data_IF_376689782878
#
_entry.id   IF_376689782878
#
_cell.length_a   1.000
_cell.length_b   1.000
_cell.length_c   1.000
_cell.angle_alpha   90.00
_cell.angle_beta   90.00
_cell.angle_gamma   90.00
#
_symmetry.space_group_name_H-M   'P 1'
#
loop_
_entity.id
_entity.type
_entity.pdbx_description
1 polymer ?
#
# COMPACT_ATOMS: atom_id res chain seq x y z
N UNK A 1 -26.75 -51.38 -33.01
CA UNK A 1 -25.63 -51.09 -32.48
C UNK A 1 -25.63 -49.79 -32.23
N UNK A 2 -25.93 -49.26 -30.94
CA UNK A 2 -25.77 -47.91 -30.93
C UNK A 2 -24.49 -47.63 -30.13
N UNK A 3 -23.25 -46.89 -30.77
CA UNK A 3 -22.18 -46.95 -30.23
C UNK A 3 -22.61 -45.18 -28.95
N UNK A 4 -22.26 -45.48 -27.76
CA UNK A 4 -22.48 -44.40 -26.78
C UNK A 4 -21.22 -43.76 -27.35
N UNK A 5 -20.50 -42.42 -27.46
CA UNK A 5 -19.54 -41.47 -27.02
C UNK A 5 -19.78 -41.00 -25.79
N UNK A 6 -18.91 -41.53 -24.52
CA UNK A 6 -18.50 -41.17 -23.33
C UNK A 6 -17.92 -39.70 -23.75
N UNK A 7 -18.03 -38.60 -23.89
CA UNK A 7 -17.24 -37.37 -23.43
C UNK A 7 -16.86 -36.99 -22.20
N UNK A 8 -15.87 -37.43 -21.55
CA UNK A 8 -14.94 -37.36 -20.28
C UNK A 8 -14.32 -36.12 -20.73
N UNK A 9 -14.99 -34.98 -19.50
CA UNK A 9 -15.04 -33.83 -19.23
C UNK A 9 -13.67 -33.43 -17.82
N UNK A 10 -12.25 -33.62 -18.64
CA UNK A 10 -11.49 -32.93 -18.03
C UNK A 10 -11.56 -32.05 -17.42
N UNK A 11 -12.23 -31.63 -15.92
CA UNK A 11 -11.65 -30.60 -15.16
C UNK A 11 -10.16 -30.27 -15.00
N UNK A 12 -9.68 -29.21 -15.51
CA UNK A 12 -8.10 -28.70 -15.52
C UNK A 12 -8.38 -27.82 -14.01
N UNK A 13 -8.15 -28.37 -12.89
CA UNK A 13 -7.64 -27.90 -11.78
C UNK A 13 -6.46 -26.76 -12.08
N UNK A 14 -6.26 -25.86 -12.65
CA UNK A 14 -5.44 -24.91 -12.16
C UNK A 14 -5.17 -24.83 -10.63
N UNK A 15 -4.48 -25.34 -10.03
CA UNK A 15 -3.62 -25.55 -8.44
C UNK A 15 -2.95 -24.05 -8.94
N UNK A 16 -3.33 -22.82 -8.19
CA UNK A 16 -2.58 -21.77 -7.74
C UNK A 16 -1.43 -22.23 -6.84
N UNK A 17 -0.46 -21.98 -7.59
CA UNK A 17 1.27 -22.32 -6.75
C UNK A 17 0.57 -21.61 -5.40
N UNK A 18 1.05 -22.54 -4.30
CA UNK A 18 0.77 -22.22 -2.56
C UNK A 18 1.80 -21.68 -2.45
N UNK A 19 3.25 -21.40 -3.44
CA UNK A 19 3.94 -20.77 -3.14
C UNK A 19 4.08 -19.35 -3.31
N UNK A 20 3.27 -18.63 -4.36
CA UNK A 20 3.34 -17.34 -4.02
C UNK A 20 2.43 -16.63 -3.41
N UNK A 21 1.85 -17.13 -2.75
CA UNK A 21 1.25 -16.51 -1.22
C UNK A 21 2.21 -16.62 -0.15
N UNK A 22 3.06 -17.31 0.19
CA UNK A 22 4.11 -17.41 0.89
C UNK A 22 4.98 -16.40 0.71
N UNK A 23 5.51 -16.15 -0.46
CA UNK A 23 6.75 -14.97 -0.69
C UNK A 23 5.45 -13.61 -0.37
N UNK A 24 4.28 -13.89 -0.31
CA UNK A 24 3.63 -11.91 -0.22
C UNK A 24 3.42 -12.28 0.79
N UNK A 25 3.08 -12.96 1.77
CA UNK A 25 3.01 -13.08 3.61
C UNK A 25 3.98 -12.62 3.80
N UNK A 26 5.63 -13.10 3.23
CA UNK A 26 7.05 -12.50 4.11
C UNK A 26 7.25 -11.07 3.55
N UNK A 27 6.91 -10.55 2.52
CA UNK A 27 6.91 -8.85 2.31
C UNK A 27 6.34 -7.85 3.00
N UNK A 28 5.60 -8.41 4.02
CA UNK A 28 4.62 -7.17 4.44
C UNK A 28 5.34 -7.48 5.96
N UNK A 29 5.54 -5.83 6.32
CA UNK A 29 5.61 -5.68 7.76
C UNK A 29 4.86 -5.14 8.61
N UNK A 30 4.70 -5.40 9.94
CA UNK A 30 4.16 -3.86 10.61
C UNK A 30 4.54 -2.87 11.18
N UNK A 31 4.36 -1.84 10.94
CA UNK A 31 4.57 -0.44 11.54
C UNK A 31 4.00 -0.19 12.75
N UNK A 32 4.81 0.50 13.34
CA UNK A 32 4.46 1.52 14.75
C UNK A 32 5.21 2.43 14.97
N UNK A 33 4.02 3.57 14.60
CA UNK A 33 4.89 4.79 15.23
C UNK A 33 4.60 5.55 16.16
N UNK A 34 5.57 6.20 17.33
CA UNK A 34 5.73 7.07 18.50
C UNK A 34 5.19 8.49 17.42
N UNK A 35 4.34 9.44 17.96
CA UNK A 35 4.34 10.71 17.84
C UNK A 35 4.43 11.49 18.63
N UNK A 36 5.41 12.39 19.19
CA UNK A 36 5.71 13.40 20.16
C UNK A 36 4.30 14.13 20.20
N UNK A 37 4.17 14.87 21.50
CA UNK A 37 2.90 15.02 21.90
C UNK A 37 2.45 16.54 21.60
N UNK A 38 3.58 17.17 21.21
CA UNK A 38 3.79 18.49 20.76
C UNK A 38 3.76 18.58 18.85
N UNK A 39 3.43 17.45 18.16
CA UNK A 39 3.70 17.30 16.86
C UNK A 39 2.16 18.17 16.08
N UNK A 40 2.18 18.25 15.28
CA UNK A 40 0.94 19.44 14.66
C UNK A 40 0.26 18.42 14.35
N UNK A 41 0.38 17.35 13.99
CA UNK A 41 -0.46 16.09 13.72
C UNK A 41 -1.20 15.01 14.27
N UNK A 42 -0.47 15.47 16.06
CA UNK A 42 -0.90 14.37 17.17
C UNK A 42 -2.37 14.58 17.25
N UNK A 43 -2.71 15.18 17.01
CA UNK A 43 -3.97 16.17 17.46
C UNK A 43 -5.27 15.48 16.76
N UNK A 44 -5.18 15.25 15.33
CA UNK A 44 -5.74 14.66 14.65
C UNK A 44 -5.69 13.23 14.37
N UNK A 45 -4.60 12.62 13.93
CA UNK A 45 -4.00 11.33 13.43
C UNK A 45 -3.66 10.90 14.77
N UNK A 46 -3.42 11.21 15.83
CA UNK A 46 -3.18 10.69 17.14
C UNK A 46 -1.79 10.69 17.62
N UNK A 47 -1.40 9.97 18.65
CA UNK A 47 0.07 9.89 18.91
C UNK A 47 0.57 8.29 18.51
N UNK A 48 -0.11 7.67 18.80
CA UNK A 48 0.51 5.81 18.16
C UNK A 48 -0.29 5.77 17.20
N UNK A 49 0.33 5.53 15.85
CA UNK A 49 -0.23 5.01 14.99
C UNK A 49 0.05 4.14 14.30
N UNK A 50 -0.69 2.48 13.90
CA UNK A 50 -0.15 1.39 13.07
C UNK A 50 -0.33 1.06 12.02
N UNK A 51 0.03 0.06 10.97
CA UNK A 51 -0.79 0.33 9.96
C UNK A 51 1.03 -0.96 9.01
N UNK A 52 0.81 -0.78 8.06
CA UNK A 52 1.69 -2.28 7.25
C UNK A 52 2.76 -1.71 6.58
N UNK A 53 3.87 -2.13 6.14
CA UNK A 53 4.96 -1.51 5.27
C UNK A 53 5.15 -2.85 4.42
N UNK A 54 5.20 -2.57 3.01
CA UNK A 54 6.19 -3.31 2.37
C UNK A 54 7.67 -3.49 1.78
N UNK A 55 8.29 -4.35 2.39
CA UNK A 55 9.74 -4.51 1.91
C UNK A 55 10.15 -4.49 0.67
N UNK A 56 11.19 -3.47 -0.31
CA UNK A 56 10.92 -2.67 -1.35
C UNK A 56 12.59 -3.43 -2.46
N UNK A 57 13.44 -3.28 -1.33
CA UNK A 57 14.57 -4.07 -1.48
C UNK A 57 15.36 -4.69 -0.56
N UNK A 58 16.48 -5.29 -0.54
CA UNK A 58 17.62 -5.89 0.65
C UNK A 58 18.27 -5.19 1.03
N UNK A 59 18.07 -4.31 1.46
CA UNK A 59 19.09 -3.13 2.11
C UNK A 59 17.86 -2.28 2.93
N UNK A 60 16.53 -3.40 2.85
CA UNK A 60 15.64 -3.14 4.30
C UNK A 60 15.20 -1.88 3.95
N UNK A 61 14.80 -1.34 2.86
CA UNK A 61 13.76 -0.23 2.86
C UNK A 61 12.00 -0.93 2.97
N UNK A 62 11.29 0.12 3.16
CA UNK A 62 10.16 -0.22 3.78
C UNK A 62 8.66 1.03 2.92
N UNK A 63 7.93 0.66 2.32
CA UNK A 63 7.31 1.77 1.36
C UNK A 63 5.75 1.62 2.57
N UNK A 64 5.33 2.95 2.68
CA UNK A 64 4.14 2.75 3.93
C UNK A 64 3.51 3.83 3.15
N UNK A 65 2.35 4.36 3.72
CA UNK A 65 1.77 5.58 3.61
C UNK A 65 2.15 6.30 4.83
N UNK A 66 2.48 7.72 4.49
CA UNK A 66 3.49 8.65 5.11
C UNK A 66 2.80 9.12 6.20
N UNK A 67 1.29 8.87 6.57
CA UNK A 67 0.68 9.72 7.45
C UNK A 67 0.80 8.77 8.86
N UNK A 68 1.03 7.56 8.49
CA UNK A 68 1.55 6.61 9.31
C UNK A 68 2.67 7.55 10.34
N UNK A 69 3.68 7.66 9.56
CA UNK A 69 5.19 8.26 10.05
C UNK A 69 5.14 9.36 10.17
N UNK A 70 4.57 10.34 9.49
CA UNK A 70 4.64 11.89 9.27
C UNK A 70 4.78 12.55 10.90
N UNK A 71 6.10 13.25 11.29
CA UNK A 71 6.13 13.94 12.73
C UNK A 71 6.18 13.09 13.58
N UNK A 72 7.07 11.42 12.77
CA UNK A 72 6.98 9.94 14.28
C UNK A 72 8.90 10.72 14.72
N UNK A 73 8.59 10.50 16.65
CA UNK A 73 9.91 10.79 17.14
C UNK A 73 10.42 8.94 17.06
N UNK A 74 10.17 7.98 16.82
CA UNK A 74 10.65 6.58 16.89
C UNK A 74 9.34 5.94 15.98
N UNK A 75 9.79 5.04 15.27
CA UNK A 75 9.41 3.70 14.66
C UNK A 75 9.67 2.65 14.46
N UNK A 76 9.46 1.59 15.04
CA UNK A 76 9.40 0.34 15.16
C UNK A 76 8.97 -0.83 13.55
N UNK A 77 9.58 -1.52 13.23
CA UNK A 77 9.09 -2.43 12.55
C UNK A 77 9.07 -3.75 12.98
N UNK A 78 8.22 -4.54 12.95
CA UNK A 78 7.76 -6.15 13.20
C UNK A 78 7.83 -6.58 11.96
N UNK A 79 8.62 -7.73 12.05
CA UNK A 79 9.27 -8.42 10.63
C UNK A 79 8.03 -9.94 10.50
N UNK A 80 7.70 -10.62 10.04
CA UNK A 80 7.36 -11.60 9.79
C UNK A 80 7.53 -12.52 10.91
N UNK A 81 8.73 -12.75 11.24
CA UNK A 81 9.23 -13.71 12.56
C UNK A 81 8.75 -13.16 14.22
N UNK A 82 8.24 -12.06 13.94
CA UNK A 82 8.01 -11.22 15.37
C UNK A 82 9.10 -10.23 15.96
N UNK A 83 10.12 -10.13 15.16
CA UNK A 83 11.23 -9.60 15.68
C UNK A 83 10.37 -7.94 15.39
N UNK A 84 10.72 -7.06 16.61
CA UNK A 84 10.69 -5.87 16.83
C UNK A 84 12.21 -4.85 16.59
N UNK A 85 12.34 -4.02 14.89
CA UNK A 85 13.31 -3.62 14.98
C UNK A 85 12.94 -2.26 14.30
N UNK A 86 13.72 -1.34 14.86
CA UNK A 86 13.96 0.21 15.03
C UNK A 86 14.14 0.44 13.79
N UNK A 87 13.43 1.64 13.22
CA UNK A 87 13.85 2.46 11.83
C UNK A 87 13.56 3.56 11.96
N UNK A 88 14.54 3.99 10.98
CA UNK A 88 13.93 5.55 10.74
C UNK A 88 13.67 6.27 9.80
N UNK A 89 12.46 7.29 9.81
CA UNK A 89 12.04 7.62 8.36
C UNK A 89 12.90 8.51 7.71
N UNK A 90 13.29 7.83 6.48
CA UNK A 90 14.28 8.11 5.27
C UNK A 90 13.42 9.45 4.54
N UNK A 91 12.30 8.85 3.72
CA UNK A 91 11.74 10.33 3.11
C UNK A 91 10.29 10.28 3.27
N UNK A 92 9.53 11.53 2.96
CA UNK A 92 7.99 11.76 2.93
C UNK A 92 7.66 12.55 1.80
N UNK A 93 6.68 12.21 1.06
CA UNK A 93 6.45 12.63 -0.42
C UNK A 93 4.81 13.42 -0.11
N UNK A 94 4.72 14.66 0.31
CA UNK A 94 3.65 15.35 -0.02
C UNK A 94 2.69 15.34 -0.65
N UNK A 95 2.85 15.49 -2.17
CA UNK A 95 2.39 14.99 -3.58
C UNK A 95 2.01 14.16 -3.29
N UNK A 96 2.04 12.87 -3.42
CA UNK A 96 1.36 11.35 -3.52
C UNK A 96 1.41 11.08 -1.65
N UNK A 97 1.56 11.26 -0.89
CA UNK A 97 1.21 10.55 0.09
C UNK A 97 2.30 9.45 0.83
N UNK A 98 3.65 8.85 -0.21
CA UNK A 98 3.82 7.88 0.31
C UNK A 98 5.21 8.94 1.42
N UNK A 99 5.35 7.26 2.12
CA UNK A 99 6.39 7.12 3.63
C UNK A 99 7.61 5.91 3.06
N UNK A 100 8.94 6.34 2.83
CA UNK A 100 9.95 5.55 3.45
C UNK A 100 10.50 5.53 4.25
N UNK A 101 10.85 4.17 4.97
CA UNK A 101 11.31 3.98 5.97
C UNK A 101 12.70 3.39 5.44
N UNK A 102 13.81 3.32 6.79
CA UNK A 102 15.15 2.17 6.44
C UNK A 102 15.18 1.62 8.11
N UNK A 103 15.03 -0.07 7.92
CA UNK A 103 15.10 -0.42 8.90
C UNK A 103 16.70 -0.74 9.47
N UNK A 104 16.89 -0.03 10.86
CA UNK A 104 18.07 -0.30 11.61
C UNK A 104 18.97 -1.50 11.38
N UNK A 105 18.54 -2.59 11.31
CA UNK A 105 18.88 -4.30 11.36
C UNK A 105 18.08 -4.88 10.30
N UNK A 106 18.63 -5.98 9.58
CA UNK A 106 18.36 -6.56 8.58
C UNK A 106 17.17 -7.12 9.01
N UNK A 107 16.05 -6.72 8.19
CA UNK A 107 14.47 -7.55 8.11
C UNK A 107 14.66 -9.15 7.42
N UNK A 108 13.97 -10.33 8.51
CA UNK A 108 13.57 -11.47 7.91
C UNK A 108 12.01 -11.04 7.10
N UNK A 109 12.42 -10.68 5.89
CA UNK A 109 11.04 -10.12 4.88
C UNK A 109 11.92 -10.68 3.21
N UNK A 110 10.83 -10.60 2.41
CA UNK A 110 11.03 -11.03 1.05
C UNK A 110 10.81 -9.42 0.06
N UNK A 111 12.00 -8.71 -0.52
CA UNK A 111 11.42 -7.78 -1.44
C UNK A 111 10.58 -8.02 -2.13
N UNK A 112 9.13 -7.25 -2.35
CA UNK A 112 8.43 -7.28 -3.63
C UNK A 112 8.58 -6.12 -4.86
N UNK A 113 8.74 -6.61 -5.86
CA UNK A 113 9.12 -5.97 -7.16
C UNK A 113 8.31 -5.16 -7.27
N UNK A 114 8.52 -3.61 -7.24
CA UNK A 114 7.74 -2.45 -7.76
C UNK A 114 7.20 -2.67 -9.28
N UNK A 115 6.62 -2.42 -9.46
CA UNK A 115 5.97 -2.44 -11.07
C UNK A 115 5.25 -0.83 -11.10
N UNK A 116 5.48 0.01 -12.71
CA UNK A 116 4.57 0.60 -13.04
C UNK A 116 3.05 -0.02 -13.08
N UNK A 117 1.88 1.31 -12.61
CA UNK A 117 1.12 1.04 -12.28
C UNK A 117 -0.15 1.63 -13.26
N UNK A 118 0.46 1.88 -14.04
CA UNK A 118 -0.41 2.96 -15.30
C UNK A 118 -1.09 2.16 -16.21
N UNK A 119 -0.62 1.34 -16.10
CA UNK A 119 -1.68 0.05 -17.45
C UNK A 119 -2.68 -0.96 -16.41
N UNK A 120 -2.97 -0.56 -15.08
CA UNK A 120 -3.85 -1.42 -14.58
C UNK A 120 -5.16 -0.74 -14.80
N UNK A 121 -6.19 -1.47 -14.94
CA UNK A 121 -7.58 -1.49 -15.45
C UNK A 121 -8.93 -1.92 -14.33
N UNK A 122 -9.92 -0.82 -14.58
CA UNK A 122 -11.22 -1.44 -14.23
C UNK A 122 -11.56 -3.00 -14.23
N UNK A 123 -11.72 -3.50 -13.00
CA UNK A 123 -12.87 -4.91 -13.09
C UNK A 123 -10.95 -6.22 -13.23
N UNK A 124 -9.81 -5.37 -13.20
CA UNK A 124 -8.75 -6.06 -12.43
C UNK A 124 -8.42 -6.93 -11.27
N UNK A 125 -8.35 -8.08 -11.39
CA UNK A 125 -7.87 -9.14 -10.24
C UNK A 125 -6.58 -8.47 -9.12
N UNK A 126 -6.45 -7.95 -8.51
CA UNK A 126 -5.11 -7.78 -7.67
C UNK A 126 -5.52 -8.34 -6.20
N UNK A 127 -4.21 -8.44 -5.13
CA UNK A 127 -4.93 -9.03 -4.10
C UNK A 127 -3.69 -7.66 -2.72
N UNK A 128 -4.51 -7.69 -1.69
CA UNK A 128 -3.47 -6.74 -0.85
C UNK A 128 -3.11 -7.75 0.30
N UNK A 129 -1.69 -7.23 0.35
CA UNK A 129 -1.11 -7.60 1.61
C UNK A 129 -0.60 -6.61 2.78
N UNK A 130 -1.49 -6.92 3.59
CA UNK A 130 -1.45 -6.34 5.14
C UNK A 130 -0.49 -7.32 6.08
N UNK A 131 0.19 -6.59 6.91
CA UNK A 131 0.18 -7.00 8.11
C UNK A 131 0.32 -6.01 9.52
N UNK A 132 -0.98 -5.79 9.78
CA UNK A 132 -1.15 -4.49 11.06
C UNK A 132 -1.40 -5.54 12.29
N UNK A 133 -2.11 -6.74 12.03
CA UNK A 133 -2.83 -7.63 13.59
C UNK A 133 -1.76 -9.03 13.20
N UNK A 134 -2.23 -9.49 12.03
CA UNK A 134 -1.74 -10.56 11.11
C UNK A 134 -1.58 -10.76 10.07
N UNK A 135 -0.65 -10.99 9.76
CA UNK A 135 -0.13 -11.02 7.55
C UNK A 135 -1.48 -11.78 7.15
N UNK A 136 -2.20 -11.20 6.44
CA UNK A 136 -2.87 -11.55 5.47
C UNK A 136 -2.63 -11.33 3.75
N UNK A 137 -3.23 -12.17 2.60
CA UNK A 137 -3.78 -11.75 1.56
C UNK A 137 -4.84 -11.68 1.26
N UNK A 138 -5.61 -10.78 0.74
CA UNK A 138 -7.45 -10.93 0.44
C UNK A 138 -7.27 -10.53 -0.81
N UNK A 139 -7.86 -10.88 -1.55
CA UNK A 139 -8.00 -10.91 -2.95
C UNK A 139 -9.30 -9.50 -3.14
N UNK A 140 -8.88 -8.83 -4.19
CA UNK A 140 -9.86 -7.34 -4.73
C UNK A 140 -9.99 -7.42 -6.30
N UNK A 141 -10.74 -6.53 -6.19
CA UNK A 141 -10.73 -5.94 -7.73
C UNK A 141 -11.01 -4.60 -7.97
N UNK A 142 -10.55 -4.13 -9.17
CA UNK A 142 -10.23 -2.80 -9.13
C UNK A 142 -11.40 -2.18 -9.92
N UNK A 143 -12.42 -1.08 -8.60
CA UNK A 143 -13.70 -0.84 -9.19
C UNK A 143 -13.24 -0.17 -10.07
N UNK A 144 -12.25 1.19 -10.07
CA UNK A 144 -11.87 2.62 -11.27
C UNK A 144 -10.90 2.76 -10.59
N UNK A 145 -10.28 3.37 -11.72
CA UNK A 145 -8.96 4.37 -11.25
C UNK A 145 -9.52 5.60 -11.58
N UNK A 146 -9.10 6.72 -10.81
CA UNK A 146 -9.59 8.56 -10.69
C UNK A 146 -9.27 9.34 -10.08
N UNK A 147 -9.51 10.86 -10.31
CA UNK A 147 -9.18 11.45 -9.39
C UNK A 147 -9.83 11.60 -7.82
N UNK A 148 -8.84 11.61 -6.93
CA UNK A 148 -8.88 11.64 -5.42
C UNK A 148 -8.49 13.04 -5.00
N UNK A 149 -9.56 13.80 -4.67
CA UNK A 149 -8.69 15.46 -3.88
C UNK A 149 -9.40 15.11 -2.19
N UNK A 150 -8.35 14.84 -1.29
CA UNK A 150 -8.19 14.89 0.37
C UNK A 150 -8.45 16.14 0.48
N UNK A 151 -8.85 15.83 1.33
CA UNK A 151 -9.09 17.76 2.74
C UNK A 151 -7.93 18.10 2.97
N UNK A 152 -6.75 17.64 3.42
CA UNK A 152 -5.42 17.66 3.85
C UNK A 152 -4.51 16.62 3.37
N UNK A 153 -4.28 16.05 2.89
CA UNK A 153 -3.68 14.72 2.40
C UNK A 153 -2.69 14.64 1.05
N UNK A 154 -3.77 14.76 -0.16
CA UNK A 154 -3.04 15.07 -1.22
C UNK A 154 -4.42 14.98 -2.55
N UNK A 155 -3.90 15.43 -3.68
CA UNK A 155 -4.28 15.17 -4.87
C UNK A 155 -3.89 13.95 -5.88
N UNK A 156 -4.32 13.00 -6.20
CA UNK A 156 -4.18 12.00 -6.81
C UNK A 156 -4.77 11.99 -8.24
N UNK A 157 -4.32 12.12 -9.34
CA UNK A 157 -5.17 11.90 -10.52
C UNK A 157 -5.70 10.16 -10.76
N UNK A 158 -4.97 9.51 -10.39
CA UNK A 158 -5.03 8.27 -10.48
C UNK A 158 -5.09 6.82 -10.00
N UNK A 159 -5.42 7.76 -8.63
CA UNK A 159 -5.77 6.79 -7.54
C UNK A 159 -6.44 5.70 -8.00
N UNK A 160 -5.91 4.28 -7.62
CA UNK A 160 -6.58 3.11 -7.50
C UNK A 160 -7.67 2.65 -6.64
N UNK A 161 -9.04 2.57 -6.79
CA UNK A 161 -10.51 2.42 -5.91
C UNK A 161 -10.42 0.98 -6.12
N UNK A 162 -10.00 -0.23 -5.09
CA UNK A 162 -10.94 -1.51 -5.20
C UNK A 162 -11.52 -1.70 -4.10
N UNK A 163 -12.88 -2.75 -4.45
CA UNK A 163 -13.50 -3.91 -3.50
C UNK A 163 -13.10 -5.48 -3.44
N UNK A 164 -13.66 -5.81 -2.83
CA UNK A 164 -14.46 -5.42 -1.26
C UNK A 164 -13.67 -4.63 -0.25
N UNK A 165 -13.82 -3.94 0.54
CA UNK A 165 -12.90 -3.10 1.11
C UNK A 165 -12.28 -4.04 2.25
N UNK A 166 -10.96 -3.51 2.45
CA UNK A 166 -10.13 -4.47 3.68
C UNK A 166 -9.70 -3.75 4.72
N UNK A 167 -10.12 -4.15 6.58
CA UNK A 167 -10.06 -3.06 7.43
C UNK A 167 -8.20 -2.75 7.17
N UNK A 168 -7.47 -3.53 6.96
CA UNK A 168 -6.32 -3.34 7.35
C UNK A 168 -5.61 -2.49 6.27
N UNK A 169 -6.13 -1.59 5.37
CA UNK A 169 -5.13 -0.76 4.41
C UNK A 169 -4.16 -0.08 4.60
N UNK A 170 -4.36 0.78 5.45
CA UNK A 170 -3.11 1.71 5.92
C UNK A 170 -1.75 1.14 5.84
N UNK A 171 -1.11 1.65 4.88
CA UNK A 171 0.17 1.14 4.44
C UNK A 171 0.78 -0.51 3.63
N UNK A 172 -0.99 -0.94 3.48
CA UNK A 172 -0.44 -2.77 3.11
C UNK A 172 -0.24 -2.02 1.01
N UNK A 173 0.57 -3.17 0.61
CA UNK A 173 0.38 -3.48 -0.48
C UNK A 173 -0.53 -3.99 -1.29
N UNK A 174 -0.91 -3.28 -2.54
CA UNK A 174 -1.60 -3.58 -3.42
C UNK A 174 -0.67 -4.07 -4.91
N UNK A 175 -0.89 -5.68 -4.81
CA UNK A 175 -0.07 -6.42 -5.60
C UNK A 175 -0.94 -7.32 -6.81
N UNK A 176 0.10 -7.54 -8.17
CA UNK A 176 -0.81 -7.94 -9.06
C UNK A 176 -0.71 -9.19 -9.53
N UNK A 177 -1.23 -10.13 -10.06
CA UNK A 177 -1.11 -11.58 -10.00
C UNK A 177 0.23 -12.45 -9.98
N UNK A 178 0.97 -11.07 -10.78
CA UNK A 178 2.95 -11.36 -10.89
C UNK A 178 3.38 -11.68 -9.01
N UNK A 179 2.68 -11.16 -8.65
CA UNK A 179 3.30 -10.66 -7.23
C UNK A 179 4.45 -9.37 -7.08
N UNK A 180 3.95 -8.60 -8.16
CA UNK A 180 4.73 -7.19 -8.14
C UNK A 180 3.73 -5.89 -7.70
N UNK A 181 4.22 -5.13 -7.11
CA UNK A 181 3.54 -3.97 -6.14
C UNK A 181 2.89 -2.99 -6.81
N UNK A 182 2.06 -2.52 -6.92
CA UNK A 182 1.44 -1.95 -8.04
C UNK A 182 0.62 -0.61 -6.97
N UNK A 183 0.26 -0.56 -5.87
CA UNK A 183 0.11 0.60 -5.04
C UNK A 183 0.27 0.18 -3.46
N UNK A 184 -0.01 1.29 -2.63
CA UNK A 184 0.17 1.42 -1.12
C UNK A 184 -0.90 1.97 -1.08
N UNK A 185 -2.00 1.31 0.26
CA UNK A 185 -3.52 1.68 0.75
C UNK A 185 -3.26 2.65 1.40
N UNK A 186 -4.01 3.83 1.42
CA UNK A 186 -4.43 4.68 2.31
C UNK A 186 -5.34 4.88 2.82
N UNK A 187 -6.54 4.81 2.38
CA UNK A 187 -7.69 5.28 2.61
C UNK A 187 -8.66 4.57 2.61
N UNK A 188 -9.97 3.99 3.39
CA UNK A 188 -11.01 3.65 3.77
C UNK A 188 -11.66 4.48 3.30
N UNK A 189 -12.63 4.24 1.96
CA UNK A 189 -14.19 5.27 1.95
C UNK A 189 -15.63 4.28 1.15
N UNK A 190 -16.09 5.34 0.91
CA UNK A 190 -17.53 5.15 0.13
C UNK A 190 -17.13 5.56 -1.44
N UNK A 191 -17.62 4.96 -2.36
CA UNK A 191 -17.62 5.05 -3.39
C UNK A 191 -19.25 4.60 -4.05
N UNK A 192 -19.28 5.78 -5.31
CA UNK A 192 -20.33 5.28 -5.87
C UNK A 192 -20.57 3.88 -7.23
N UNK A 193 -21.17 3.13 -7.26
CA UNK A 193 -20.79 1.50 -7.68
C UNK A 193 -22.19 1.42 -8.26
N UNK A 194 -23.05 1.87 -9.69
CA UNK A 194 -23.77 1.38 -10.42
C UNK A 194 -25.16 1.91 -9.14
N UNK A 195 -24.93 3.33 -8.55
CA UNK A 195 -26.20 3.67 -8.12
C UNK A 195 -26.16 3.43 -6.63
N UNK A 196 -25.06 2.51 -6.07
CA UNK A 196 -25.09 2.35 -4.92
C UNK A 196 -23.95 2.91 -3.97
N UNK A 197 -23.67 2.85 -3.27
CA UNK A 197 -22.21 3.25 -1.96
C UNK A 197 -21.60 1.94 -1.45
N UNK A 198 -20.38 1.85 -2.09
CA UNK A 198 -19.71 0.77 -1.28
C UNK A 198 -18.54 1.22 -0.67
N UNK A 199 -18.70 -0.10 0.36
CA UNK A 199 -17.00 0.33 1.26
C UNK A 199 -15.86 0.01 0.20
N UNK A 200 -14.80 0.82 -0.19
CA UNK A 200 -14.18 0.88 -0.63
C UNK A 200 -12.26 0.87 -0.33
N UNK A 201 -11.35 0.64 -0.76
CA UNK A 201 -9.99 1.24 -0.41
C UNK A 201 -9.47 2.07 -1.42
N UNK A 202 -8.44 3.05 -0.97
CA UNK A 202 -8.28 3.82 -2.07
C UNK A 202 -6.51 3.47 -1.97
N UNK A 203 -5.92 3.02 -3.31
CA UNK A 203 -4.77 2.75 -3.20
C UNK A 203 -3.71 3.94 -4.04
N UNK A 204 -2.49 4.46 -2.98
CA UNK A 204 -1.52 5.63 -4.06
C UNK A 204 -1.16 4.74 -5.24
N UNK A 205 -1.18 4.78 -6.32
CA UNK A 205 -0.72 3.97 -7.76
C UNK A 205 1.52 4.43 -7.44
N UNK A 206 1.90 2.89 -7.96
CA UNK A 206 3.75 2.74 -7.90
C UNK A 206 3.67 3.94 -8.93
N UNK A 207 3.05 3.87 -10.30
CA UNK A 207 3.55 5.15 -10.92
C UNK A 207 4.13 6.65 -10.56
N UNK A 208 3.40 6.82 -9.32
CA UNK A 208 3.56 8.15 -8.71
C UNK A 208 4.47 7.97 -7.86
N UNK A 209 4.95 6.74 -7.61
CA UNK A 209 6.68 6.56 -6.72
C UNK A 209 7.77 6.67 -7.66
N UNK A 210 7.86 5.75 -8.33
CA UNK A 210 8.84 5.34 -9.17
C UNK A 210 9.92 6.69 -9.94
N UNK A 211 9.29 7.83 -10.27
CA UNK A 211 9.72 8.88 -10.54
C UNK A 211 10.76 9.85 -9.59
N UNK A 212 10.50 9.26 -8.27
CA UNK A 212 11.33 10.35 -7.18
C UNK A 212 11.92 8.91 -5.77
N UNK A 213 11.51 7.95 -6.15
CA UNK A 213 11.83 7.14 -5.36
C UNK A 213 13.15 7.15 -4.92
N UNK A 214 13.97 7.10 -6.17
CA UNK A 214 15.80 7.32 -5.92
C UNK A 214 15.84 9.04 -4.85
N UNK A 215 15.16 10.14 -5.56
CA UNK A 215 15.20 11.38 -4.61
C UNK A 215 14.75 10.62 -2.96
N UNK A 216 13.99 10.20 -2.63
CA UNK A 216 13.31 9.82 -1.31
C UNK A 216 14.81 9.00 -0.30
N UNK A 217 15.48 7.66 -1.26
CA UNK A 217 16.49 7.57 -0.43
C UNK A 217 17.41 8.36 -0.55
N UNK A 218 17.84 9.41 -1.04
CA UNK A 218 19.22 10.21 -1.34
C UNK A 218 18.74 11.30 -0.05
N UNK A 219 17.85 12.19 0.03
CA UNK A 219 17.69 13.22 0.20
C UNK A 219 16.66 13.34 1.12
N UNK A 220 15.17 12.28 1.01
CA UNK A 220 14.40 11.63 1.45
C UNK A 220 13.00 12.57 1.59
N UNK A 221 13.01 13.57 -0.01
CA UNK A 221 12.36 14.27 -0.54
C UNK A 221 12.33 14.12 -1.69
N UNK A 222 11.22 14.66 -2.77
CA UNK A 222 11.05 14.65 -4.38
C UNK A 222 11.94 15.86 -4.60
N UNK A 223 12.98 15.96 -5.63
CA UNK A 223 13.77 16.97 -6.24
C UNK A 223 12.60 18.19 -6.86
N UNK A 224 11.35 17.68 -7.03
CA UNK A 224 10.01 18.74 -7.88
C UNK A 224 10.37 19.70 -6.46
N UNK A 225 9.82 21.37 -7.67
CA UNK A 225 9.81 22.57 -6.65
C UNK A 225 8.44 22.36 -5.47
N UNK A 226 8.34 22.81 -4.50
CA UNK A 226 7.65 22.36 -3.71
C UNK A 226 6.34 23.17 -4.20
N UNK A 227 5.35 23.01 -3.65
CA UNK A 227 3.87 23.64 -4.01
C UNK A 227 3.66 24.72 -3.48
N UNK A 228 3.79 25.96 -3.76
CA UNK A 228 3.15 26.49 -3.09
C UNK A 228 2.00 26.27 -1.60
N UNK A 229 2.23 26.62 -0.29
CA UNK A 229 0.80 26.32 0.24
C UNK A 229 0.65 27.57 0.24
N UNK A 230 -0.63 27.57 0.20
CA UNK A 230 -1.67 28.92 0.44
C UNK A 230 -2.88 28.95 1.76
N UNK A 231 -2.43 28.05 2.66
CA UNK A 231 -3.38 27.93 3.86
C UNK A 231 -4.57 28.04 3.47
N UNK A 232 -4.86 27.57 2.69
CA UNK A 232 -6.64 27.54 2.49
C UNK A 232 -7.37 26.09 2.49
N UNK A 233 -8.24 26.02 3.47
CA UNK A 233 -8.96 24.74 3.13
C UNK A 233 -10.32 25.17 2.50
N UNK A 234 -10.71 24.26 1.16
CA UNK A 234 -11.59 24.32 0.62
C UNK A 234 -12.50 23.05 0.81
N UNK A 235 -13.84 23.62 1.02
CA UNK A 235 -15.05 22.70 1.21
C UNK A 235 -15.98 22.68 0.49
N UNK A 236 -16.38 21.08 -0.11
CA UNK A 236 -17.43 21.09 -1.19
C UNK A 236 -19.22 21.06 -0.41
#
# INVERSE_FOLDING_TARGET
MKQSFIFLFLFLITVIPFHANADLLNSAVRIKAQIPEKARTSKFLGKEREGSGIVIDDEGHVLTIGYLVLEAGSVEITDVDGRVIAATVEGYDGDSGFGLLKALSPLQARPLRLRDSSDIQSEERLRVVSSQDDTVVQQVVVLERGTFAGYWEYLLENAIFTVPAVNAFAGAGLVNEKGELVGIGSLFLKRNFQSNMVPSNMFVPTEALLPILDDLKRSGRSSSPPRPWLGVTVVE
#
